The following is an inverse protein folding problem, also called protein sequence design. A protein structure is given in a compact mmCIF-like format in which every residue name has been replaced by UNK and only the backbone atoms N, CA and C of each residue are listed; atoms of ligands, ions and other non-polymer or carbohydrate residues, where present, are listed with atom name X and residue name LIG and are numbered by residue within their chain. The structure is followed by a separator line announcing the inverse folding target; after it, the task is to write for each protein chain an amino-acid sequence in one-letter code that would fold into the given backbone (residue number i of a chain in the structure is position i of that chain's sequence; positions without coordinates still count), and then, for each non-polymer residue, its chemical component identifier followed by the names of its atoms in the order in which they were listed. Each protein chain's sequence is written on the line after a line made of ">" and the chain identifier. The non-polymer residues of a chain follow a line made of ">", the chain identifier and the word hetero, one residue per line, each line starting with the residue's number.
data_IF_928040517911
#
_entry.id   IF_928040517911
#
_cell.length_a   1.000
_cell.length_b   1.000
_cell.length_c   1.000
_cell.angle_alpha   90.00
_cell.angle_beta   90.00
_cell.angle_gamma   90.00
#
_symmetry.space_group_name_H-M   'P 1'
#
loop_
_entity.id
_entity.type
_entity.pdbx_description
1 polymer ?
#
# COMPACT_ATOMS: atom_id res chain seq x y z
N UNK A 1 -35.08 14.68 -9.79
CA UNK A 1 -34.66 13.64 -8.91
C UNK A 1 -33.06 14.04 -8.82
N UNK A 2 -33.36 14.64 -7.47
CA UNK A 2 -31.50 14.94 -6.97
C UNK A 2 -30.95 13.58 -6.48
N UNK A 3 -29.26 13.23 -7.19
CA UNK A 3 -28.70 12.01 -7.41
C UNK A 3 -28.50 12.36 -5.57
N UNK A 4 -28.72 11.72 -4.48
CA UNK A 4 -27.93 11.82 -3.25
C UNK A 4 -26.32 12.12 -3.17
N UNK A 5 -25.65 13.23 -3.10
CA UNK A 5 -24.06 13.67 -2.28
C UNK A 5 -23.67 12.26 -1.93
N UNK A 6 -23.15 11.19 -2.50
CA UNK A 6 -22.42 9.84 -2.05
C UNK A 6 -21.62 10.81 -0.88
N UNK A 7 -21.34 10.69 0.13
CA UNK A 7 -20.07 11.48 0.92
C UNK A 7 -19.36 10.53 1.19
N UNK A 8 -18.64 10.17 -0.11
CA UNK A 8 -17.13 9.19 -0.40
C UNK A 8 -16.10 9.53 0.56
N UNK A 9 -16.41 8.57 1.88
CA UNK A 9 -15.51 8.99 2.62
C UNK A 9 -13.92 8.26 2.20
N UNK A 10 -13.04 8.91 1.51
CA UNK A 10 -12.03 8.35 1.19
C UNK A 10 -11.43 7.79 2.11
N UNK A 11 -11.21 6.35 1.50
CA UNK A 11 -10.86 5.05 2.68
C UNK A 11 -9.71 5.10 2.53
N UNK A 12 -8.75 5.59 4.06
CA UNK A 12 -7.47 5.88 4.16
C UNK A 12 -6.78 4.93 4.83
N UNK A 13 -5.57 4.48 4.60
CA UNK A 13 -4.70 3.61 5.02
C UNK A 13 -3.68 3.83 5.88
N UNK A 14 -3.86 3.20 7.26
CA UNK A 14 -2.10 3.16 7.87
C UNK A 14 -0.84 2.62 6.89
N UNK A 15 0.15 3.11 7.20
CA UNK A 15 1.18 2.52 7.20
C UNK A 15 1.54 1.07 7.25
N UNK A 16 1.07 1.01 8.77
CA UNK A 16 1.12 -0.30 9.19
C UNK A 16 0.06 -1.77 8.51
N UNK A 17 -0.94 -1.03 7.97
CA UNK A 17 -1.95 -1.30 7.33
C UNK A 17 -1.48 -1.85 6.07
N UNK A 18 -0.88 -0.97 5.25
CA UNK A 18 -0.28 -1.49 3.68
C UNK A 18 0.70 -2.16 4.41
N UNK A 19 1.75 -1.78 4.39
CA UNK A 19 2.96 -3.31 4.93
C UNK A 19 2.55 -4.41 5.28
N UNK A 20 1.52 -4.42 6.08
CA UNK A 20 0.63 -5.48 6.75
C UNK A 20 0.05 -6.61 5.66
N UNK A 21 -0.78 -5.45 4.60
CA UNK A 21 -1.12 -6.26 3.49
C UNK A 21 -0.26 -6.89 2.06
N UNK A 22 0.24 -6.06 1.83
CA UNK A 22 1.54 -6.07 0.87
C UNK A 22 2.49 -7.50 1.58
N UNK A 23 2.95 -7.62 2.95
CA UNK A 23 3.62 -8.91 3.41
C UNK A 23 2.74 -10.54 3.34
N UNK A 24 1.61 -10.12 4.06
CA UNK A 24 0.86 -11.29 3.71
C UNK A 24 0.36 -11.74 2.37
N UNK A 25 -0.35 -10.58 1.71
CA UNK A 25 -1.54 -11.37 0.52
C UNK A 25 -0.22 -10.64 -0.35
N UNK A 26 0.54 -10.23 -0.65
CA UNK A 26 1.17 -10.10 -2.13
C UNK A 26 2.74 -10.49 -1.89
N UNK A 27 3.13 -11.27 -0.65
CA UNK A 27 4.13 -11.97 -0.77
C UNK A 27 5.74 -10.88 -0.91
N UNK A 28 5.71 -9.75 0.08
CA UNK A 28 6.64 -9.08 0.12
C UNK A 28 7.12 -9.35 1.58
N UNK A 29 8.50 -8.92 1.83
CA UNK A 29 9.50 -9.00 2.77
C UNK A 29 9.78 -7.35 3.65
N UNK A 30 10.16 -7.76 4.82
CA UNK A 30 10.70 -5.95 5.17
C UNK A 30 12.41 -6.32 4.96
N UNK A 31 12.74 -5.68 4.69
CA UNK A 31 14.14 -5.59 4.03
C UNK A 31 15.21 -4.48 5.38
N UNK A 32 14.63 -3.77 5.24
CA UNK A 32 15.14 -2.20 6.32
C UNK A 32 14.00 -1.69 6.64
N UNK A 33 14.76 -0.46 7.65
CA UNK A 33 13.84 0.42 8.33
C UNK A 33 14.84 1.80 8.84
N UNK A 34 14.41 3.36 8.44
CA UNK A 34 14.64 4.07 8.83
C UNK A 34 13.98 5.01 9.08
N UNK A 35 14.03 5.79 10.51
CA UNK A 35 12.92 5.93 10.99
C UNK A 35 11.28 5.74 10.75
N UNK A 36 10.28 6.48 10.29
CA UNK A 36 8.73 5.92 9.77
C UNK A 36 9.33 5.26 8.71
N UNK A 37 10.39 5.33 7.68
CA UNK A 37 9.88 4.59 6.49
C UNK A 37 10.46 3.03 6.17
N UNK A 38 9.80 2.03 6.17
CA UNK A 38 10.15 0.68 6.03
C UNK A 38 10.44 0.30 4.05
N UNK A 39 11.13 -0.36 4.18
CA UNK A 39 11.62 -0.94 2.87
C UNK A 39 11.21 -2.07 2.89
N UNK A 40 10.45 -2.34 2.09
CA UNK A 40 9.85 -3.83 1.42
C UNK A 40 10.18 -4.48 0.14
N UNK A 41 10.48 -5.65 -0.02
CA UNK A 41 10.95 -6.43 -1.16
C UNK A 41 9.91 -7.73 -1.22
N UNK A 42 9.83 -7.70 -2.97
CA UNK A 42 9.43 -9.21 -3.40
C UNK A 42 10.34 -9.27 -4.71
N UNK A 43 10.30 -10.68 -4.63
CA UNK A 43 11.01 -11.77 -5.90
C UNK A 43 10.20 -12.24 -6.27
N UNK A 44 10.18 -11.81 -7.97
CA UNK A 44 9.82 -12.29 -8.84
C UNK A 44 10.35 -12.97 -10.13
N UNK A 45 11.07 -14.03 -10.44
CA UNK A 45 11.77 -14.96 -11.08
C UNK A 45 13.05 -14.32 -10.85
N UNK A 46 13.77 -13.26 -11.93
CA UNK A 46 15.07 -12.75 -11.38
C UNK A 46 14.73 -11.42 -11.55
N UNK A 47 13.80 -10.68 -11.34
CA UNK A 47 13.48 -9.66 -10.99
C UNK A 47 13.21 -9.12 -9.37
N UNK A 48 13.52 -7.92 -8.50
CA UNK A 48 13.11 -7.40 -7.43
C UNK A 48 12.50 -6.52 -7.08
N UNK A 49 10.76 -6.56 -7.20
CA UNK A 49 10.17 -5.18 -7.03
C UNK A 49 10.53 -4.56 -5.30
N UNK A 50 10.89 -3.46 -5.32
CA UNK A 50 10.73 -2.68 -3.92
C UNK A 50 10.09 -1.59 -4.18
N UNK A 51 9.56 -1.38 -2.88
CA UNK A 51 8.74 -0.33 -2.30
C UNK A 51 8.80 0.23 -0.88
N UNK A 52 8.50 1.60 -0.67
CA UNK A 52 9.08 2.18 0.93
C UNK A 52 7.64 2.39 1.34
N UNK A 53 7.27 2.28 2.58
CA UNK A 53 6.00 2.42 3.12
C UNK A 53 6.16 3.29 4.33
N UNK A 54 5.60 4.73 4.84
CA UNK A 54 5.74 5.25 5.96
C UNK A 54 4.84 4.73 6.80
N UNK A 55 5.35 4.92 8.10
CA UNK A 55 4.58 4.09 9.26
C UNK A 55 3.70 5.68 9.86
N UNK A 56 2.74 6.19 9.24
CA UNK A 56 1.81 7.12 9.32
C UNK A 56 0.56 6.63 9.75
N UNK A 57 -0.29 7.04 10.29
CA UNK A 57 -1.54 7.11 10.93
C UNK A 57 -2.39 6.43 9.80
N UNK A 58 -2.32 7.73 8.66
CA UNK A 58 -3.41 7.53 7.53
C UNK A 58 -2.14 8.30 6.95
N UNK A 59 -2.01 7.56 5.77
CA UNK A 59 -1.50 7.66 4.11
C UNK A 59 -2.33 8.33 3.54
N UNK A 60 -1.62 9.52 2.77
CA UNK A 60 -2.56 9.93 1.38
C UNK A 60 -2.82 9.63 0.06
N UNK A 61 -3.75 9.04 -0.58
CA UNK A 61 -3.85 8.57 -1.74
C UNK A 61 -3.28 8.60 -2.92
N UNK A 62 -2.15 9.32 -2.71
CA UNK A 62 -1.36 10.01 -3.67
C UNK A 62 -0.13 8.66 -3.09
N UNK A 63 0.20 9.05 -1.89
CA UNK A 63 1.17 7.75 -1.03
C UNK A 63 1.09 6.95 -1.16
N UNK A 64 -0.71 5.98 -1.27
CA UNK A 64 -0.56 4.66 -1.59
C UNK A 64 -0.91 4.23 -2.67
N UNK A 65 -0.83 5.14 -3.79
CA UNK A 65 -0.12 4.85 -5.33
C UNK A 65 0.98 4.48 -5.91
N UNK A 66 1.48 5.73 -5.37
CA UNK A 66 3.06 5.49 -5.58
C UNK A 66 3.67 4.15 -5.07
N UNK A 67 3.74 3.60 -3.83
CA UNK A 67 3.46 2.53 -3.00
C UNK A 67 3.32 0.93 -3.95
N UNK A 68 2.02 1.29 -4.63
CA UNK A 68 1.39 -0.24 -5.39
C UNK A 68 1.90 -0.04 -6.60
N UNK A 69 2.09 1.20 -7.33
CA UNK A 69 2.86 1.37 -8.92
C UNK A 69 4.31 0.68 -8.44
N UNK A 70 4.98 1.09 -7.36
CA UNK A 70 6.24 0.54 -7.48
C UNK A 70 6.34 -1.09 -6.83
N UNK A 71 5.39 -1.29 -6.45
CA UNK A 71 4.74 -2.58 -5.71
C UNK A 71 4.01 -3.77 -7.47
N UNK A 72 4.08 -3.37 -8.08
CA UNK A 72 3.10 -3.77 -9.45
C UNK A 72 2.14 -4.32 -9.26
N UNK A 73 1.26 -3.69 -8.55
CA UNK A 73 -0.25 -4.34 -7.61
C UNK A 73 -1.07 -2.81 -8.01
N UNK A 74 -2.34 -3.60 -8.52
CA UNK A 74 -3.65 -2.66 -8.65
C UNK A 74 -4.17 -2.21 -7.73
N UNK A 75 -4.97 -1.25 -7.67
CA UNK A 75 -5.49 -0.59 -6.56
C UNK A 75 -6.78 -1.12 -6.28
N UNK A 76 -7.33 -2.00 -7.28
CA UNK A 76 -8.24 -3.27 -6.98
C UNK A 76 -8.30 -4.72 -6.35
N UNK A 77 -7.13 -5.06 -7.10
CA UNK A 77 -6.44 -6.03 -6.12
C UNK A 77 -6.04 -5.58 -4.11
N UNK A 78 -5.19 -4.77 -4.30
CA UNK A 78 -4.94 -4.42 -2.97
C UNK A 78 -6.18 -4.03 -2.32
N UNK A 79 -7.37 -3.42 -2.22
CA UNK A 79 -8.59 -3.15 -1.77
C UNK A 79 -9.30 -4.45 -1.06
N UNK A 80 -9.16 -5.62 -1.98
CA UNK A 80 -9.86 -6.98 -1.65
C UNK A 80 -9.20 -7.49 -0.04
N UNK A 81 -8.22 -6.88 0.01
CA UNK A 81 -7.47 -7.64 1.54
C UNK A 81 -7.73 -6.45 2.71
N UNK A 82 -8.57 -5.65 2.85
CA UNK A 82 -8.84 -4.47 3.58
C UNK A 82 -10.55 -5.25 3.83
#
# INVERSE_FOLDING_TARGET
>A
MLQPLTLVVAKTFSGKEVVKILCRDFGFFVVSQKGSHVKLRKIVGRRTLTTVVPLHKELARGTIFGILELAEISEEDFKKFR
#
